data_IF_641632347343
#
_entry.id   IF_641632347343
#
_cell.length_a   1.000
_cell.length_b   1.000
_cell.length_c   1.000
_cell.angle_alpha   90.00
_cell.angle_beta   90.00
_cell.angle_gamma   90.00
#
_symmetry.space_group_name_H-M   'P 1'
#
loop_
_entity.id
_entity.type
_entity.pdbx_description
1 polymer ?
#
# COMPACT_ATOMS: atom_id res chain seq x y z
N UNK A 1 -25.62 3.10 6.01
CA UNK A 1 -26.25 4.09 6.36
C UNK A 1 -26.85 4.61 7.87
N UNK A 2 -27.46 4.54 8.37
CA UNK A 2 -27.72 4.81 10.10
C UNK A 2 -26.22 4.74 11.07
N UNK A 3 -25.31 3.96 10.74
CA UNK A 3 -24.13 3.79 10.98
C UNK A 3 -23.38 5.29 10.58
N UNK A 4 -23.00 5.24 9.64
CA UNK A 4 -22.36 6.61 8.76
C UNK A 4 -23.36 7.71 8.95
N UNK A 5 -24.00 7.59 9.29
CA UNK A 5 -24.92 8.74 10.01
C UNK A 5 -24.42 9.33 11.06
N UNK A 6 -24.39 8.16 11.87
CA UNK A 6 -23.70 8.20 13.69
C UNK A 6 -22.61 8.84 13.60
N UNK A 7 -21.56 8.48 12.38
CA UNK A 7 -20.22 9.22 12.59
C UNK A 7 -20.14 10.19 11.84
N UNK A 8 -20.82 10.59 10.94
CA UNK A 8 -20.73 11.74 10.15
C UNK A 8 -21.36 12.94 11.09
N UNK A 9 -22.63 13.12 11.51
CA UNK A 9 -23.02 13.83 12.43
C UNK A 9 -23.11 13.90 13.80
N UNK A 10 -22.15 13.19 14.06
CA UNK A 10 -21.18 12.74 15.41
C UNK A 10 -22.47 12.27 16.14
N UNK A 11 -24.18 11.60 15.79
CA UNK A 11 -25.02 11.42 16.67
C UNK A 11 -25.02 10.16 17.18
N UNK A 12 -25.62 9.80 18.38
CA UNK A 12 -25.83 8.16 18.74
C UNK A 12 -26.68 7.73 18.07
N UNK A 13 -26.63 6.29 17.73
CA UNK A 13 -27.97 5.73 17.74
C UNK A 13 -28.91 5.54 18.46
N UNK A 14 -30.19 6.07 18.41
CA UNK A 14 -30.62 5.32 19.49
C UNK A 14 -31.27 3.70 20.12
N UNK A 15 -31.64 3.69 20.88
CA UNK A 15 -31.39 2.12 21.30
C UNK A 15 -31.85 0.92 20.27
N UNK A 16 -33.22 1.17 20.71
CA UNK A 16 -34.24 0.62 19.04
C UNK A 16 -33.45 0.46 17.95
N UNK A 17 -33.15 1.80 17.50
CA UNK A 17 -32.65 1.82 16.48
C UNK A 17 -31.29 0.91 16.27
N UNK A 18 -30.03 0.89 17.01
CA UNK A 18 -29.08 0.07 17.55
C UNK A 18 -29.57 -1.16 17.65
N UNK A 19 -30.31 -1.77 18.24
CA UNK A 19 -31.06 -2.96 18.45
C UNK A 19 -31.85 -3.77 17.18
N UNK A 20 -32.33 -2.98 16.15
CA UNK A 20 -33.00 -3.57 14.96
C UNK A 20 -31.96 -3.97 13.66
N UNK A 21 -31.06 -3.34 13.55
CA UNK A 21 -29.65 -3.74 12.89
C UNK A 21 -29.67 -4.96 12.73
N UNK A 22 -29.09 -5.74 13.79
CA UNK A 22 -28.76 -7.15 13.71
C UNK A 22 -29.71 -8.20 13.18
N UNK A 23 -31.37 -7.66 13.74
CA UNK A 23 -32.44 -8.20 13.09
C UNK A 23 -32.59 -8.48 11.70
N UNK A 24 -31.62 -7.13 10.71
CA UNK A 24 -31.97 -6.75 9.79
C UNK A 24 -30.80 -7.50 8.59
N UNK A 25 -29.97 -8.02 9.10
CA UNK A 25 -28.58 -8.88 8.76
C UNK A 25 -28.69 -9.51 7.46
N UNK A 26 -30.02 -10.46 7.77
CA UNK A 26 -30.64 -11.12 6.10
C UNK A 26 -31.02 -10.41 5.06
N UNK A 27 -31.58 -9.19 5.83
CA UNK A 27 -31.90 -8.52 4.34
C UNK A 27 -30.87 -8.01 3.87
N UNK A 28 -29.95 -7.59 4.77
CA UNK A 28 -28.38 -6.82 4.29
C UNK A 28 -27.73 -7.58 3.50
N UNK A 29 -28.14 -8.92 3.52
CA UNK A 29 -27.34 -10.10 2.45
C UNK A 29 -27.82 -9.70 1.21
N UNK A 30 -28.88 -9.47 0.84
CA UNK A 30 -29.52 -8.78 -0.34
C UNK A 30 -29.27 -7.44 -1.27
N UNK A 31 -28.48 -6.70 -0.42
CA UNK A 31 -28.13 -5.43 -0.78
C UNK A 31 -26.71 -5.37 -1.91
N UNK A 32 -27.09 -5.14 -2.87
CA UNK A 32 -26.02 -4.79 -3.95
C UNK A 32 -24.77 -4.17 -3.52
N UNK A 33 -23.26 -4.98 -3.51
CA UNK A 33 -21.89 -4.39 -3.36
C UNK A 33 -21.75 -3.28 -3.00
N UNK A 34 -22.11 -2.39 -4.59
CA UNK A 34 -21.80 -1.59 -4.89
C UNK A 34 -22.71 -0.06 -4.07
N UNK A 35 -23.91 -0.29 -3.54
CA UNK A 35 -24.69 0.35 -2.29
C UNK A 35 -23.83 0.26 -1.09
N UNK A 36 -23.08 -1.29 -0.79
CA UNK A 36 -22.21 -1.11 0.20
C UNK A 36 -20.95 -0.54 0.60
N UNK A 37 -20.77 -0.53 -0.78
CA UNK A 37 -19.10 0.19 -0.74
C UNK A 37 -19.07 1.76 -0.79
N UNK A 38 -20.37 1.89 -1.65
CA UNK A 38 -21.02 3.67 -1.27
C UNK A 38 -21.01 3.85 0.00
N UNK A 39 -21.47 3.21 0.89
CA UNK A 39 -21.80 4.04 1.79
C UNK A 39 -20.62 3.45 3.00
N UNK A 40 -19.72 2.53 3.02
CA UNK A 40 -18.64 2.44 3.02
C UNK A 40 -17.44 3.65 2.87
N UNK A 41 -17.59 3.73 1.82
CA UNK A 41 -16.17 4.81 0.69
C UNK A 41 -16.64 5.99 1.49
N UNK A 42 -17.69 6.37 2.09
CA UNK A 42 -18.72 7.79 2.67
C UNK A 42 -18.05 8.32 3.89
N UNK A 43 -18.80 7.00 4.40
CA UNK A 43 -18.14 6.52 6.01
C UNK A 43 -16.68 6.97 6.37
N UNK A 44 -15.74 5.98 5.57
CA UNK A 44 -14.84 6.77 5.60
C UNK A 44 -13.90 8.04 5.44
N UNK A 45 -14.77 8.32 4.52
CA UNK A 45 -14.24 9.88 4.14
C UNK A 45 -14.67 10.99 5.15
N UNK A 46 -16.02 10.72 5.48
CA UNK A 46 -16.94 11.73 5.97
C UNK A 46 -17.30 11.42 7.64
N UNK A 47 -16.84 10.36 7.93
CA UNK A 47 -17.11 9.66 9.43
C UNK A 47 -15.96 10.81 10.21
N UNK A 48 -16.23 11.90 11.31
CA UNK A 48 -15.84 12.02 12.13
C UNK A 48 -15.87 11.78 13.36
N UNK A 49 -14.69 11.04 14.36
CA UNK A 49 -14.01 10.39 13.63
C UNK A 49 -14.55 8.87 12.96
N UNK A 50 -13.92 8.59 11.92
CA UNK A 50 -14.50 7.02 11.00
C UNK A 50 -14.35 5.63 11.51
N UNK A 51 -13.34 5.83 12.37
CA UNK A 51 -13.15 4.97 13.38
C UNK A 51 -14.75 4.47 14.43
N UNK A 52 -15.37 5.29 14.61
CA UNK A 52 -16.64 5.28 15.42
C UNK A 52 -17.40 4.79 14.17
N UNK A 53 -18.03 5.08 13.33
CA UNK A 53 -18.51 4.25 12.50
C UNK A 53 -17.91 3.03 12.28
N UNK A 54 -16.37 2.45 11.98
CA UNK A 54 -16.19 1.14 11.70
C UNK A 54 -16.44 0.22 13.53
N UNK A 55 -16.49 0.93 14.44
CA UNK A 55 -16.75 0.45 15.54
C UNK A 55 -18.13 -0.37 15.79
N UNK A 56 -18.69 0.94 15.63
CA UNK A 56 -20.16 1.09 15.38
C UNK A 56 -21.06 -0.29 14.18
N UNK A 57 -20.24 -0.94 13.00
CA UNK A 57 -20.53 -1.90 11.86
C UNK A 57 -19.93 -3.06 13.06
N UNK A 58 -18.79 -3.10 14.13
CA UNK A 58 -18.51 -4.33 14.66
C UNK A 58 -19.79 -5.22 15.59
N UNK A 59 -19.93 -3.45 16.58
CA UNK A 59 -21.03 -3.57 17.53
C UNK A 59 -22.24 -4.48 17.19
N UNK A 60 -22.97 -3.89 15.99
CA UNK A 60 -24.08 -4.47 15.37
C UNK A 60 -23.96 -5.57 14.42
N UNK A 61 -22.73 -6.07 13.99
CA UNK A 61 -22.56 -6.97 13.30
C UNK A 61 -22.49 -6.94 11.75
N UNK A 62 -22.61 -6.00 11.51
CA UNK A 62 -22.76 -5.45 9.94
C UNK A 62 -20.71 -5.87 9.73
N UNK A 63 -20.34 -5.38 10.03
CA UNK A 63 -18.62 -5.90 10.18
C UNK A 63 -18.19 -7.21 9.70
N UNK A 64 -18.82 -7.96 10.26
CA UNK A 64 -18.59 -9.63 10.04
C UNK A 64 -19.18 -9.86 8.28
N UNK A 65 -20.10 -9.11 8.00
CA UNK A 65 -21.25 -9.10 6.52
C UNK A 65 -20.12 -8.28 5.71
N UNK A 66 -19.25 -7.31 6.04
CA UNK A 66 -18.82 -6.28 4.82
C UNK A 66 -17.31 -7.04 4.87
N UNK A 67 -16.29 -6.69 6.13
CA UNK A 67 -15.33 -6.91 5.84
C UNK A 67 -14.59 -7.51 7.19
N UNK A 68 -15.19 -9.07 7.24
CA UNK A 68 -14.97 -10.22 8.04
C UNK A 68 -13.59 -10.56 8.93
N UNK A 69 -11.93 -10.14 7.65
CA UNK A 69 -11.48 -10.39 7.84
C UNK A 69 -10.74 -8.71 9.22
N UNK A 70 -11.31 -8.03 9.20
CA UNK A 70 -10.50 -7.35 10.17
C UNK A 70 -11.28 -7.63 11.62
N UNK A 71 -11.82 -8.73 11.50
CA UNK A 71 -12.14 -8.91 13.01
C UNK A 71 -11.25 -9.73 13.43
N UNK A 72 -10.65 -10.34 12.92
CA UNK A 72 -9.31 -11.23 13.42
C UNK A 72 -8.45 -10.35 14.11
N UNK A 73 -7.91 -9.22 13.66
CA UNK A 73 -7.83 -8.33 14.77
C UNK A 73 -7.61 -7.94 15.83
N UNK A 74 -8.84 -8.37 16.48
CA UNK A 74 -9.64 -7.84 17.41
C UNK A 74 -8.97 -8.31 18.57
N UNK A 75 -8.57 -8.08 19.49
CA UNK A 75 -7.70 -8.74 20.63
C UNK A 75 -6.20 -9.24 20.14
N UNK A 76 -5.97 -8.75 19.11
CA UNK A 76 -4.32 -9.85 18.80
C UNK A 76 -3.46 -8.75 19.46
N UNK A 77 -2.80 -8.93 19.69
CA UNK A 77 -1.56 -8.04 20.42
C UNK A 77 -0.56 -8.21 19.53
N UNK A 78 0.26 -7.28 19.32
CA UNK A 78 0.82 -6.94 18.73
C UNK A 78 2.48 -6.82 19.61
N UNK A 79 3.61 -6.57 18.90
CA UNK A 79 5.31 -6.69 19.43
C UNK A 79 5.24 -5.07 20.22
N UNK A 80 6.64 -4.78 20.80
CA UNK A 80 6.85 -3.58 21.55
C UNK A 80 6.72 -2.08 21.45
N UNK A 81 6.85 -2.21 20.11
CA UNK A 81 6.69 -1.07 19.41
C UNK A 81 5.02 -0.50 19.16
N UNK A 82 3.91 -1.38 19.60
CA UNK A 82 2.96 -1.13 19.02
C UNK A 82 2.24 -0.37 20.57
N UNK A 83 1.27 -0.18 21.58
CA UNK A 83 0.44 0.15 22.45
C UNK A 83 -0.78 -0.42 22.33
N UNK A 84 -1.85 -1.05 21.77
CA UNK A 84 -2.91 -1.29 21.28
C UNK A 84 -2.80 -2.54 20.44
N UNK A 85 -3.96 -3.64 20.15
CA UNK A 85 -4.04 -4.54 19.71
C UNK A 85 -4.45 -4.53 17.74
N UNK A 86 -4.49 -5.20 16.98
CA UNK A 86 -4.32 -4.89 15.50
C UNK A 86 -5.41 -4.09 15.31
N UNK A 87 -6.62 -3.98 15.94
CA UNK A 87 -7.99 -3.62 15.16
C UNK A 87 -7.67 -2.16 15.78
N UNK A 88 -7.66 -2.15 16.92
CA UNK A 88 -7.78 -0.77 17.79
C UNK A 88 -6.40 0.32 16.85
N UNK A 89 -5.17 -0.27 16.55
CA UNK A 89 -4.34 0.16 15.87
C UNK A 89 -4.42 0.87 14.44
N UNK A 90 -5.18 -0.10 13.89
CA UNK A 90 -5.83 0.09 12.26
C UNK A 90 -6.88 1.21 12.51
N UNK A 91 -7.61 1.18 13.87
CA UNK A 91 -9.06 2.14 13.72
C UNK A 91 -8.27 3.72 14.42
N UNK A 92 -7.05 3.68 14.68
CA UNK A 92 -6.20 4.94 14.82
C UNK A 92 -5.68 5.33 13.46
N UNK A 93 -5.03 4.70 12.66
CA UNK A 93 -4.49 4.79 11.72
C UNK A 93 -5.28 5.57 10.88
N UNK A 94 -6.39 4.50 10.94
CA UNK A 94 -7.38 5.37 9.97
C UNK A 94 -8.04 6.83 10.07
N UNK A 95 -8.27 7.10 11.77
CA UNK A 95 -8.84 8.57 11.97
C UNK A 95 -6.78 10.08 11.82
N UNK A 96 -5.83 8.66 11.92
CA UNK A 96 -4.72 10.17 11.58
C UNK A 96 -4.59 10.51 10.45
N UNK A 97 -5.55 9.35 8.94
CA UNK A 97 -5.49 9.40 7.68
C UNK A 97 -6.01 10.08 7.01
N UNK A 98 -5.27 11.56 6.19
CA UNK A 98 -6.37 12.21 5.77
C UNK A 98 -7.49 11.78 4.85
N UNK A 99 -8.57 12.89 4.30
CA UNK A 99 -9.79 11.79 4.23
C UNK A 99 -9.65 11.69 3.15
N UNK A 100 -8.83 11.31 2.14
CA UNK A 100 -8.56 10.77 1.53
C UNK A 100 -9.12 9.53 1.07
N UNK A 101 -9.96 8.81 0.20
CA UNK A 101 -10.46 7.41 0.26
C UNK A 101 -9.51 6.38 -0.05
N UNK A 102 -8.43 6.40 -1.09
CA UNK A 102 -7.07 5.80 -1.23
C UNK A 102 -6.50 5.16 0.37
N UNK A 103 -6.28 6.85 0.45
CA UNK A 103 -5.95 6.47 2.11
C UNK A 103 -6.28 5.86 3.24
N UNK A 104 -7.34 5.94 3.59
CA UNK A 104 -8.34 5.53 4.63
C UNK A 104 -8.52 4.27 4.02
N UNK A 105 -8.83 3.59 3.03
CA UNK A 105 -9.03 2.43 2.87
C UNK A 105 -7.43 1.36 2.76
N UNK A 106 -6.59 2.12 2.46
CA UNK A 106 -5.02 1.36 2.70
C UNK A 106 -5.05 1.77 4.47
N UNK A 107 -4.95 2.67 5.15
CA UNK A 107 -5.33 2.52 6.75
C UNK A 107 -5.89 1.77 6.89
N UNK A 108 -6.99 1.15 6.37
CA UNK A 108 -8.08 0.08 7.00
C UNK A 108 -7.67 -0.60 6.93
N UNK A 109 -6.89 -1.96 5.93
CA UNK A 109 -6.22 -2.93 5.68
C UNK A 109 -4.39 -3.19 5.67
N UNK A 110 -3.87 -1.83 6.23
CA UNK A 110 -2.38 -2.23 6.15
C UNK A 110 -1.63 -3.34 6.87
N UNK A 111 -2.46 -3.69 7.77
CA UNK A 111 -2.40 -4.93 8.96
C UNK A 111 -3.08 -5.70 8.79
N UNK A 112 -4.12 -6.05 7.84
CA UNK A 112 -5.39 -7.17 7.70
C UNK A 112 -3.98 -8.39 7.33
N UNK A 113 -3.20 -8.28 7.17
CA UNK A 113 -2.40 -9.85 7.45
C UNK A 113 -1.64 -10.52 8.15
N UNK A 114 -1.96 -9.02 9.42
CA UNK A 114 -1.04 -9.21 10.63
C UNK A 114 -1.41 -10.96 11.17
N UNK A 115 -2.85 -10.51 11.61
CA UNK A 115 -3.31 -11.97 12.06
C UNK A 115 -2.86 -13.33 11.50
N UNK A 116 -3.00 -13.75 9.63
CA UNK A 116 -2.52 -14.74 9.60
C UNK A 116 -0.99 -14.80 8.94
N UNK A 117 0.10 -13.98 9.24
CA UNK A 117 0.81 -13.95 9.25
C UNK A 117 1.78 -14.08 10.27
N UNK A 118 1.52 -14.35 11.64
CA UNK A 118 1.85 -13.93 13.28
C UNK A 118 2.78 -15.31 12.86
N UNK A 119 3.76 -15.63 13.56
CA UNK A 119 4.63 -16.34 14.02
C UNK A 119 4.73 -17.16 15.35
N UNK A 120 4.66 -18.32 15.92
CA UNK A 120 4.66 -17.99 17.34
C UNK A 120 5.69 -17.58 18.01
N UNK A 121 5.62 -16.39 19.07
CA UNK A 121 6.72 -16.06 20.12
C UNK A 121 7.77 -16.77 19.87
N UNK A 122 8.82 -16.48 19.81
CA UNK A 122 10.10 -17.23 20.12
C UNK A 122 10.14 -18.08 21.59
N UNK A 123 10.95 -18.61 22.61
CA UNK A 123 10.41 -19.00 23.83
C UNK A 123 10.44 -17.91 24.63
N UNK A 124 10.85 -16.35 24.60
CA UNK A 124 10.96 -15.66 25.07
C UNK A 124 10.54 -14.10 24.49
N UNK A 125 9.72 -14.52 23.34
CA UNK A 125 9.73 -13.61 22.28
C UNK A 125 8.13 -12.86 22.46
N UNK A 126 8.42 -11.90 21.25
CA UNK A 126 7.09 -10.85 20.97
C UNK A 126 6.79 -11.65 19.68
N UNK A 127 4.86 -11.72 19.00
CA UNK A 127 4.58 -11.90 17.94
C UNK A 127 5.30 -11.52 16.62
N UNK A 128 6.39 -11.99 15.54
CA UNK A 128 6.55 -11.74 14.32
C UNK A 128 5.57 -11.76 13.38
N UNK A 129 6.21 -10.18 12.37
CA UNK A 129 4.66 -10.48 11.33
C UNK A 129 5.19 -10.56 10.03
N UNK A 130 6.59 -11.69 9.91
CA UNK A 130 7.12 -11.86 8.60
C UNK A 130 6.38 -11.69 7.32
N UNK A 131 6.72 -11.04 6.21
CA UNK A 131 5.89 -10.76 4.82
C UNK A 131 4.25 -10.33 5.30
N UNK A 132 3.96 -9.89 6.02
CA UNK A 132 2.32 -9.62 6.71
C UNK A 132 1.77 -8.42 5.58
N UNK A 133 2.80 -7.76 4.87
CA UNK A 133 2.37 -6.85 4.02
C UNK A 133 2.02 -7.09 2.71
N UNK A 134 2.97 -8.90 2.11
CA UNK A 134 2.72 -9.28 0.99
C UNK A 134 1.35 -9.95 0.88
N UNK A 135 0.86 -10.35 1.95
CA UNK A 135 -0.38 -11.42 2.22
C UNK A 135 -1.37 -10.15 2.30
N UNK A 136 -0.78 -9.41 3.19
CA UNK A 136 -1.82 -8.00 3.37
C UNK A 136 -2.22 -7.49 2.04
N UNK A 137 -1.31 -7.33 0.97
CA UNK A 137 -1.79 -6.79 -0.05
C UNK A 137 -2.65 -8.01 -1.21
N UNK A 138 -2.45 -9.22 -0.62
CA UNK A 138 -3.50 -9.78 -1.60
C UNK A 138 -4.67 -10.04 -1.14
N UNK A 139 -4.88 -9.86 0.22
CA UNK A 139 -5.84 -10.04 1.05
C UNK A 139 -6.38 -8.60 0.66
N UNK A 140 -5.90 -7.41 0.18
CA UNK A 140 -6.72 -6.26 -0.01
C UNK A 140 -7.13 -6.24 -1.43
N UNK A 141 -6.84 -6.99 -1.79
CA UNK A 141 -7.11 -7.11 -3.37
C UNK A 141 -8.50 -7.69 -3.42
N UNK A 142 -8.45 -8.43 -2.79
CA UNK A 142 -10.21 -9.88 -2.45
C UNK A 142 -11.19 -9.05 -2.00
N UNK A 143 -10.56 -8.18 -0.86
CA UNK A 143 -11.49 -7.65 -0.18
C UNK A 143 -12.14 -6.43 -0.88
N UNK A 144 -11.06 -5.69 -1.64
CA UNK A 144 -11.64 -4.41 -1.89
C UNK A 144 -12.30 -4.94 -3.45
N UNK A 145 -12.14 -6.07 -4.15
CA UNK A 145 -13.22 -6.62 -5.70
C UNK A 145 -14.15 -7.04 -4.82
N UNK A 146 -14.33 -7.45 -4.12
CA UNK A 146 -15.45 -8.33 -3.36
C UNK A 146 -16.79 -7.25 -3.39
N UNK A 147 -15.96 -6.03 -2.96
CA UNK A 147 -16.14 -5.01 -2.60
C UNK A 147 -16.95 -4.15 -3.93
N UNK A 148 -16.46 -4.36 -4.76
CA UNK A 148 -16.60 -3.93 -6.48
C UNK A 148 -16.04 -2.59 -5.72
N UNK A 149 -15.05 -2.45 -5.52
CA UNK A 149 -14.40 -1.13 -6.25
C UNK A 149 -13.85 -1.09 -7.70
N UNK A 150 -13.29 -0.15 -7.95
CA UNK A 150 -13.02 0.03 -9.32
C UNK A 150 -11.47 -0.42 -9.73
N UNK A 151 -10.95 -1.88 -10.50
CA UNK A 151 -9.43 -2.06 -11.07
C UNK A 151 -8.60 -1.37 -10.07
N UNK A 152 -8.29 -0.18 -10.88
CA UNK A 152 -7.58 1.14 -10.71
C UNK A 152 -7.34 1.04 -9.32
N UNK A 153 -8.21 1.70 -8.28
CA UNK A 153 -8.55 1.87 -7.14
C UNK A 153 -7.64 0.89 -6.38
N UNK A 154 -8.37 -0.35 -6.42
CA UNK A 154 -7.51 -1.69 -6.00
C UNK A 154 -6.05 -1.76 -6.14
N UNK A 155 -5.60 -1.58 -7.28
CA UNK A 155 -4.55 -1.85 -7.53
C UNK A 155 -3.41 -0.76 -6.59
N UNK A 156 -4.34 0.55 -6.58
CA UNK A 156 -3.36 1.47 -5.56
C UNK A 156 -3.68 1.28 -4.66
N UNK A 157 -4.85 0.86 -3.91
CA UNK A 157 -4.89 0.55 -2.37
C UNK A 157 -3.79 -0.87 -1.82
N UNK A 158 -3.97 -2.20 -3.04
CA UNK A 158 -3.03 -2.79 -2.49
C UNK A 158 -1.27 -2.52 -2.45
N UNK A 159 -0.82 -1.50 -3.62
CA UNK A 159 0.17 -0.76 -3.36
C UNK A 159 1.17 -0.39 -2.75
N UNK A 160 0.03 0.35 -1.56
CA UNK A 160 0.20 1.17 -0.84
C UNK A 160 0.01 -0.15 0.45
N UNK A 161 -0.99 -0.83 0.60
CA UNK A 161 -0.50 -1.87 1.46
C UNK A 161 0.46 -2.71 1.35
N UNK A 162 1.14 -2.77 0.27
CA UNK A 162 2.93 -3.80 0.06
C UNK A 162 3.60 -3.21 0.53
N UNK A 163 3.93 -1.49 0.65
CA UNK A 163 4.37 -0.96 0.54
C UNK A 163 4.70 0.14 1.52
N UNK A 164 3.51 -0.21 2.81
CA UNK A 164 3.42 0.38 4.31
C UNK A 164 4.41 0.52 5.22
N UNK A 165 5.12 -0.90 5.15
CA UNK A 165 5.70 -1.64 6.25
C UNK A 165 7.36 -1.87 5.70
N UNK A 166 8.30 -1.06 5.42
CA UNK A 166 9.61 -1.65 5.47
C UNK A 166 10.27 -0.59 6.35
N UNK A 167 11.75 -0.84 6.35
CA UNK A 167 12.57 -0.47 7.24
C UNK A 167 14.08 0.58 6.92
N UNK A 168 13.96 1.36 6.38
CA UNK A 168 14.80 2.26 5.62
C UNK A 168 15.75 2.43 6.54
N UNK A 169 17.27 1.89 6.36
CA UNK A 169 18.58 2.04 6.70
C UNK A 169 19.33 3.06 6.21
N UNK A 170 20.58 3.93 6.56
CA UNK A 170 20.62 4.97 6.39
C UNK A 170 22.45 4.20 5.37
N UNK A 171 22.46 3.66 5.32
CA UNK A 171 23.36 2.85 4.40
C UNK A 171 22.55 2.50 3.18
N UNK A 172 22.14 2.62 2.77
CA UNK A 172 21.06 2.21 1.57
C UNK A 172 22.02 3.51 0.49
N UNK A 173 22.47 3.01 -0.63
CA UNK A 173 23.08 3.95 -1.72
C UNK A 173 21.64 4.25 -2.26
N UNK A 174 22.02 5.52 -3.17
CA UNK A 174 21.15 6.15 -3.91
C UNK A 174 20.51 5.38 -4.98
N UNK A 175 21.06 4.21 -5.68
CA UNK A 175 20.62 3.30 -6.59
C UNK A 175 19.14 2.58 -6.32
N UNK A 176 19.65 1.93 -4.94
CA UNK A 176 18.69 1.10 -4.01
C UNK A 176 17.70 2.25 -3.91
N UNK A 177 17.60 3.24 -3.55
CA UNK A 177 16.71 4.55 -3.33
C UNK A 177 15.52 4.74 -4.76
N UNK A 178 16.31 4.99 -5.67
CA UNK A 178 15.87 4.84 -7.51
C UNK A 178 14.89 4.12 -7.53
N UNK A 179 15.48 2.82 -7.34
CA UNK A 179 15.05 1.52 -7.90
C UNK A 179 13.88 1.20 -6.71
N UNK A 180 13.63 1.84 -5.57
CA UNK A 180 12.55 1.69 -4.80
C UNK A 180 11.59 2.65 -4.98
N UNK A 181 12.23 4.26 -5.36
CA UNK A 181 11.15 5.02 -6.02
C UNK A 181 10.41 4.50 -7.34
N UNK A 182 11.53 3.83 -8.36
CA UNK A 182 10.65 3.53 -9.76
C UNK A 182 9.91 2.11 -9.45
N UNK A 183 9.64 1.36 -8.58
CA UNK A 183 9.32 0.06 -8.41
C UNK A 183 7.93 0.68 -7.32
N UNK A 184 8.10 1.59 -6.58
CA UNK A 184 6.88 2.13 -5.97
C UNK A 184 6.17 3.22 -6.75
N UNK A 185 6.84 3.29 -7.90
CA UNK A 185 6.09 4.96 -8.82
C UNK A 185 5.87 6.30 -7.93
N UNK A 186 6.44 7.53 -8.87
CA UNK A 186 6.66 8.42 -8.04
C UNK A 186 5.15 9.21 -7.99
N UNK A 187 4.24 8.87 -8.73
CA UNK A 187 2.84 9.28 -8.23
C UNK A 187 2.19 8.38 -6.88
N UNK A 188 2.50 7.31 -6.55
CA UNK A 188 2.30 6.84 -5.68
C UNK A 188 2.70 7.57 -3.98
N UNK A 189 3.79 7.56 -4.06
CA UNK A 189 5.13 8.46 -3.18
C UNK A 189 4.52 9.51 -2.05
N UNK A 190 3.54 10.30 -2.38
CA UNK A 190 2.50 11.01 -1.66
C UNK A 190 1.58 10.39 -0.73
N UNK A 191 0.51 9.43 -1.11
CA UNK A 191 -0.11 8.89 -0.74
C UNK A 191 0.37 7.83 0.47
N UNK A 192 1.56 7.01 0.07
CA UNK A 192 2.51 6.27 0.94
C UNK A 192 2.54 6.75 1.91
N UNK A 193 3.53 7.80 1.93
CA UNK A 193 3.60 8.90 3.40
C UNK A 193 2.80 9.39 3.69
N UNK A 194 1.51 9.26 3.19
CA UNK A 194 0.30 10.01 4.23
C UNK A 194 0.27 8.91 5.35
N UNK A 195 0.01 7.28 4.57
CA UNK A 195 -0.74 6.20 5.05
C UNK A 195 1.04 5.66 6.22
N UNK A 196 2.10 5.79 5.95
CA UNK A 196 3.16 5.44 6.66
C UNK A 196 3.42 6.83 7.78
N UNK A 197 2.64 7.57 7.96
CA UNK A 197 2.45 8.71 8.45
C UNK A 197 1.45 8.48 9.72
N UNK A 198 0.24 8.17 9.47
CA UNK A 198 -1.21 7.70 10.13
C UNK A 198 -0.80 6.26 10.73
N UNK A 199 -0.04 4.94 10.37
CA UNK A 199 0.36 4.16 10.92
C UNK A 199 1.26 4.59 12.11
N UNK A 200 2.72 5.09 12.22
CA UNK A 200 3.37 5.50 12.87
C UNK A 200 2.46 6.33 14.20
N UNK A 201 1.84 7.27 13.73
CA UNK A 201 1.00 8.00 14.68
C UNK A 201 -0.28 7.09 15.64
N UNK A 202 -0.72 6.06 14.87
CA UNK A 202 -1.37 5.25 15.73
C UNK A 202 -0.83 4.09 16.47
N UNK A 203 0.41 4.21 16.12
CA UNK A 203 1.49 2.86 17.63
C UNK A 203 1.21 3.15 18.66
N UNK A 204 1.03 4.57 19.20
CA UNK A 204 1.15 4.67 20.20
C UNK A 204 2.47 4.47 21.36
N UNK A 205 3.30 4.21 20.73
CA UNK A 205 4.91 4.21 20.99
C UNK A 205 6.19 4.56 19.84
N UNK A 206 7.16 4.88 20.44
CA UNK A 206 8.21 5.53 19.89
C UNK A 206 7.83 6.64 18.36
N UNK A 207 6.68 7.48 18.87
CA UNK A 207 6.04 7.70 17.66
C UNK A 207 7.08 8.98 16.99
N UNK A 208 7.48 9.52 17.83
CA UNK A 208 8.08 10.90 17.66
C UNK A 208 9.49 10.29 16.77
N UNK A 209 10.46 9.43 17.45
CA UNK A 209 11.77 8.77 16.76
C UNK A 209 11.32 8.24 15.07
N UNK A 210 9.88 6.79 14.99
CA UNK A 210 9.68 7.08 13.90
C UNK A 210 9.12 8.15 13.10
N UNK A 211 8.40 9.19 13.57
CA UNK A 211 8.28 9.84 12.71
C UNK A 211 9.72 11.10 11.92
N UNK A 212 10.66 11.06 13.00
CA UNK A 212 11.65 11.42 12.25
C UNK A 212 12.57 10.79 11.49
N UNK A 213 12.49 9.49 11.52
CA UNK A 213 12.82 8.66 10.75
C UNK A 213 11.71 8.91 8.63
N UNK A 214 10.89 8.68 9.47
CA UNK A 214 10.06 8.90 7.94
C UNK A 214 10.85 10.58 7.39
N UNK A 215 10.82 11.41 8.18
CA UNK A 215 11.27 12.29 7.79
C UNK A 215 12.78 12.26 6.62
N UNK A 216 13.64 12.24 7.40
CA UNK A 216 14.76 11.73 6.78
C UNK A 216 14.89 11.04 5.63
N UNK A 217 13.76 9.86 5.83
CA UNK A 217 13.82 9.05 4.51
C UNK A 217 13.04 10.02 3.40
N UNK A 218 11.70 10.50 3.34
CA UNK A 218 11.12 11.37 2.59
C UNK A 218 12.12 12.51 1.89
N UNK A 219 13.01 13.15 2.70
CA UNK A 219 13.74 14.01 2.16
C UNK A 219 15.09 13.30 1.42
N UNK A 220 15.34 12.58 1.30
CA UNK A 220 16.28 11.54 0.17
C UNK A 220 15.50 11.14 -0.49
N UNK A 221 14.62 10.51 -0.46
CA UNK A 221 13.29 10.46 -1.88
C UNK A 221 13.45 11.41 -2.53
N UNK A 222 12.95 12.70 -2.03
CA UNK A 222 12.85 13.66 -2.76
C UNK A 222 14.27 14.66 -3.85
N UNK A 223 15.37 14.15 -2.84
CA UNK A 223 16.80 14.38 -3.34
C UNK A 223 17.26 13.48 -4.49
N UNK A 224 16.75 12.37 -4.70
CA UNK A 224 16.76 11.08 -5.80
C UNK A 224 15.93 11.34 -6.93
N UNK A 225 14.59 12.16 -6.43
CA UNK A 225 13.56 12.02 -7.42
C UNK A 225 14.10 13.40 -8.43
N UNK A 226 14.45 14.20 -7.45
CA UNK A 226 15.17 15.60 -8.65
C UNK A 226 16.36 15.26 -9.24
N UNK A 227 17.74 14.45 -8.85
CA UNK A 227 18.54 14.01 -9.47
C UNK A 227 18.01 12.70 -10.86
N UNK A 228 17.30 11.85 -10.73
CA UNK A 228 17.04 11.03 -11.38
C UNK A 228 16.57 11.21 -12.56
N UNK A 229 17.50 10.85 -13.66
CA UNK A 229 16.66 10.84 -15.21
C UNK A 229 15.96 9.99 -15.76
N UNK A 230 15.92 9.22 -14.90
CA UNK A 230 14.86 7.84 -15.64
C UNK A 230 14.36 8.00 -14.20
N UNK A 231 12.97 6.94 -14.23
CA UNK A 231 12.30 5.93 -13.01
C UNK A 231 11.92 5.38 -13.63
N UNK A 232 11.19 5.05 -15.06
CA UNK A 232 10.27 3.77 -16.35
C UNK A 232 10.85 4.16 -16.99
N UNK A 233 10.80 2.74 -17.80
CA UNK A 233 11.36 3.02 -19.41
C UNK A 233 10.89 4.39 -20.85
N UNK A 234 9.82 4.57 -19.95
CA UNK A 234 9.50 5.58 -21.29
C UNK A 234 10.03 7.36 -20.58
N UNK A 235 10.72 7.31 -19.80
CA UNK A 235 11.68 8.11 -19.63
C UNK A 235 13.20 8.05 -19.99
N UNK A 236 13.38 7.09 -20.68
CA UNK A 236 14.73 6.27 -21.05
C UNK A 236 15.28 7.48 -22.39
N UNK A 237 16.03 8.01 -22.40
CA UNK A 237 16.30 8.74 -23.48
C UNK A 237 16.34 8.10 -25.24
N UNK A 238 16.24 6.98 -25.17
CA UNK A 238 15.97 5.89 -26.18
C UNK A 238 14.51 5.47 -26.26
N UNK A 239 14.01 4.95 -27.65
CA UNK A 239 12.81 4.07 -27.35
C UNK A 239 12.80 2.75 -28.10
N UNK A 240 12.32 1.95 -28.57
CA UNK A 240 11.86 0.82 -28.91
C UNK A 240 12.75 0.49 -30.27
N UNK A 241 12.44 2.04 -31.03
CA UNK A 241 12.80 2.16 -32.15
C UNK A 241 13.90 2.20 -32.69
N UNK A 242 14.54 3.13 -31.64
CA UNK A 242 16.47 3.11 -31.75
C UNK A 242 16.71 2.01 -31.44
N UNK A 243 16.58 1.32 -30.06
CA UNK A 243 17.00 -0.16 -29.63
C UNK A 243 17.12 -1.21 -31.14
N UNK A 244 15.93 -1.04 -31.99
CA UNK A 244 16.05 -1.65 -33.08
C UNK A 244 16.69 -1.49 -34.13
N UNK A 245 16.39 -0.47 -34.41
CA UNK A 245 17.78 0.47 -35.01
C UNK A 245 19.30 0.12 -34.90
N UNK A 246 19.58 0.12 -34.19
CA UNK A 246 21.35 0.20 -33.18
C UNK A 246 21.60 -1.33 -33.21
N UNK A 247 20.20 -2.51 -33.05
CA UNK A 247 20.94 -3.89 -32.64
C UNK A 247 20.34 -5.10 -34.11
N UNK A 248 19.60 -4.23 -34.78
CA UNK A 248 19.04 -5.32 -35.58
C UNK A 248 17.65 -6.20 -34.95
N UNK A 249 17.70 -6.09 -34.15
CA UNK A 249 16.52 -6.88 -33.56
C UNK A 249 15.18 -6.60 -33.81
N UNK A 250 14.19 -7.40 -34.29
CA UNK A 250 12.61 -7.49 -34.84
C UNK A 250 11.65 -7.38 -33.59
N UNK A 251 10.89 -6.51 -34.10
CA UNK A 251 10.25 -6.24 -32.34
C UNK A 251 9.71 -6.85 -31.87
N UNK A 252 9.90 -7.03 -30.84
CA UNK A 252 9.16 -8.25 -29.94
C UNK A 252 9.54 -8.22 -28.30
N UNK A 253 9.56 -8.88 -27.50
CA UNK A 253 10.28 -9.11 -26.13
C UNK A 253 11.19 -8.55 -25.44
N UNK A 254 12.10 -9.08 -26.55
CA UNK A 254 13.60 -8.75 -26.68
C UNK A 254 13.70 -7.26 -26.31
N UNK A 255 13.83 -6.57 -27.09
CA UNK A 255 13.29 -5.02 -27.07
C UNK A 255 12.88 -4.39 -25.97
N UNK A 256 11.92 -5.04 -25.17
CA UNK A 256 11.61 -4.66 -24.08
C UNK A 256 12.21 -5.14 -22.54
N UNK A 257 13.29 -6.49 -22.62
CA UNK A 257 14.43 -6.62 -22.05
C UNK A 257 15.53 -5.98 -22.14
N UNK A 258 16.05 -5.40 -23.46
CA UNK A 258 17.05 -4.40 -23.60
C UNK A 258 16.50 -2.80 -22.96
N UNK A 259 15.79 -2.53 -23.15
CA UNK A 259 15.26 -0.72 -22.27
C UNK A 259 15.32 -1.44 -20.51
N UNK A 260 14.47 -2.70 -20.11
CA UNK A 260 14.60 -2.39 -18.66
C UNK A 260 15.90 -3.15 -18.47
N UNK A 261 16.80 -3.48 -19.01
CA UNK A 261 18.69 -3.53 -18.59
C UNK A 261 18.85 -2.10 -18.56
N UNK A 262 19.04 -1.10 -19.69
CA UNK A 262 19.23 0.26 -19.72
C UNK A 262 18.80 0.69 -18.70
N UNK A 263 17.31 0.59 -18.20
CA UNK A 263 16.70 1.39 -17.14
C UNK A 263 17.56 1.12 -16.06
N UNK A 264 18.03 -0.41 -15.49
CA UNK A 264 18.30 -0.70 -14.76
C UNK A 264 20.09 0.23 -14.40
N UNK A 265 20.67 0.24 -15.59
CA UNK A 265 22.02 0.91 -15.61
C UNK A 265 21.55 2.53 -15.33
N UNK A 266 20.70 2.81 -15.64
CA UNK A 266 20.31 4.02 -15.12
C UNK A 266 19.63 4.81 -13.97
N UNK A 267 19.58 3.61 -13.55
CA UNK A 267 19.24 3.77 -11.77
C UNK A 267 20.06 3.73 -10.81
N UNK A 268 21.31 3.12 -12.01
CA UNK A 268 22.66 3.13 -10.59
C UNK A 268 23.14 4.34 -10.92
N UNK A 269 23.73 4.29 -12.42
CA UNK A 269 23.91 6.07 -12.47
C UNK A 269 23.10 6.77 -13.80
N UNK A 270 22.50 7.78 -13.34
CA UNK A 270 21.60 8.87 -13.47
C UNK A 270 22.07 9.43 -15.41
N UNK A 271 23.38 9.45 -15.08
CA UNK A 271 24.19 10.45 -16.08
C UNK A 271 24.34 9.42 -17.43
N UNK A 272 23.93 8.06 -17.20
CA UNK A 272 24.04 7.17 -18.32
C UNK A 272 22.56 7.49 -19.18
N UNK A 273 21.52 8.19 -18.75
CA UNK A 273 20.56 8.17 -19.61
C UNK A 273 20.97 9.94 -20.88
N UNK A 274 21.66 8.94 -21.86
CA UNK A 274 22.14 9.90 -22.91
C UNK A 274 21.37 9.19 -24.36
N UNK A 275 20.91 9.54 -25.10
CA UNK A 275 20.83 9.09 -26.23
C UNK A 275 22.21 8.27 -26.86
N UNK A 276 23.23 8.79 -27.41
CA UNK A 276 24.84 8.15 -27.53
C UNK A 276 24.79 7.24 -26.70
N UNK A 277 24.89 7.44 -25.07
CA UNK A 277 25.13 6.47 -24.42
C UNK A 277 24.41 4.87 -24.16
N UNK A 278 23.24 5.40 -24.70
CA UNK A 278 21.84 4.26 -24.41
C UNK A 278 22.18 3.38 -25.50
N UNK A 279 22.52 3.85 -26.52
CA UNK A 279 22.76 3.38 -27.98
C UNK A 279 23.70 2.33 -27.49
N UNK A 280 24.84 2.81 -27.34
CA UNK A 280 26.10 2.13 -27.28
C UNK A 280 25.73 0.76 -26.32
N UNK A 281 25.56 1.06 -25.50
CA UNK A 281 25.01 -0.15 -24.24
C UNK A 281 23.92 -0.90 -24.80
N UNK A 282 22.93 -0.35 -25.55
CA UNK A 282 21.66 -1.69 -26.19
C UNK A 282 22.50 -2.40 -27.13
N UNK A 283 23.49 -1.98 -28.19
CA UNK A 283 24.29 -2.66 -28.61
C UNK A 283 25.64 -3.94 -27.93
N UNK A 284 26.05 -3.51 -26.74
CA UNK A 284 26.34 -4.34 -25.96
C UNK A 284 25.66 -5.60 -25.30
N UNK A 285 24.52 -4.78 -24.85
CA UNK A 285 23.46 -5.90 -23.86
C UNK A 285 23.05 -7.12 -24.98
N UNK A 286 22.64 -6.37 -25.99
CA UNK A 286 22.29 -7.11 -27.46
C UNK A 286 23.62 -8.22 -27.69
N UNK A 287 24.48 -8.02 -28.01
CA UNK A 287 25.68 -8.91 -28.17
C UNK A 287 26.02 -9.99 -27.15
N UNK A 288 25.56 -9.85 -25.66
CA UNK A 288 25.72 -10.97 -24.86
C UNK A 288 24.19 -11.79 -24.41
N UNK A 289 25.19 -12.78 -24.86
CA UNK A 289 24.51 -14.45 -24.41
C UNK A 289 23.34 -14.00 -23.13
N UNK A 290 22.09 -14.28 -23.75
CA UNK A 290 21.04 -14.13 -22.90
C UNK A 290 21.44 -14.76 -21.53
N UNK A 291 21.75 -14.76 -20.42
CA UNK A 291 21.84 -15.04 -18.94
C UNK A 291 20.46 -15.06 -18.93
N UNK A 292 19.54 -16.13 -19.08
CA UNK A 292 18.13 -16.90 -18.29
C UNK A 292 18.44 -16.69 -17.03
N UNK A 293 17.47 -16.03 -16.63
CA UNK A 293 17.26 -15.94 -14.60
C UNK A 293 17.49 -17.14 -14.22
N UNK A 294 18.18 -17.44 -13.34
CA UNK A 294 18.04 -18.63 -13.02
C UNK A 294 16.74 -18.64 -11.60
N UNK A 295 15.35 -18.54 -12.22
CA UNK A 295 14.38 -18.76 -11.37
C UNK A 295 14.18 -20.23 -10.11
N UNK A 296 14.64 -19.82 -8.67
CA UNK A 296 12.91 -19.71 -8.42
C UNK A 296 13.54 -19.60 -6.68
#
# INVERSE_FOLDING_TARGET
>A
RAVRFASTLRLALDRPTERAIPQALDVFAKVAWERVREELSKLLVRGDPASRGIRLLRRTGLLARIVPELLEGVGFEQNQYHAYDVFRHTLRAVDFAPRDLTVRLAALLHDVGKPRSAQPPEPRGEHTFYKHEFLGEEMTREILLRLRYPHREVERVALLVREHNWHYLPEWNDATVRRTIARIGPDALPALWQLRGADLRARGRLVREGLENQQQLEARFDAELRRAAALKVTDLAIGGEEVMAVTGIAPGKRVGEILTALLDRVLDDPDLNTRNTLMRLASEIAGSPSTGNPQR
#
